data_IF_427363899567
#
_entry.id   IF_427363899567
#
_cell.length_a   1.000
_cell.length_b   1.000
_cell.length_c   1.000
_cell.angle_alpha   90.00
_cell.angle_beta   90.00
_cell.angle_gamma   90.00
#
_symmetry.space_group_name_H-M   'P 1'
#
loop_
_entity.id
_entity.type
_entity.pdbx_description
1 polymer ?
#
# COMPACT_ATOMS: atom_id res chain seq x y z
N UNK A 1 55.25 -1.28 -38.95
CA UNK A 1 55.17 -0.40 -38.66
C UNK A 1 54.01 0.90 -38.91
N UNK A 2 53.18 0.70 -37.56
CA UNK A 2 51.65 1.03 -37.41
C UNK A 2 51.59 2.34 -36.47
N UNK A 3 52.06 3.17 -35.65
CA UNK A 3 52.37 3.76 -34.71
C UNK A 3 50.74 4.43 -33.91
N UNK A 4 50.03 4.18 -33.26
CA UNK A 4 49.33 4.87 -32.85
C UNK A 4 49.52 5.65 -31.85
N UNK A 5 49.42 7.19 -32.25
CA UNK A 5 50.07 8.23 -31.30
C UNK A 5 48.36 8.84 -30.73
N UNK A 6 48.46 8.60 -28.95
CA UNK A 6 47.25 8.54 -28.62
C UNK A 6 47.49 10.34 -28.37
N UNK A 7 46.18 11.20 -28.81
CA UNK A 7 46.66 12.58 -28.26
C UNK A 7 46.03 12.40 -26.75
N UNK A 8 47.24 13.48 -26.52
CA UNK A 8 47.73 14.35 -24.86
C UNK A 8 46.64 15.17 -24.44
N UNK A 9 45.98 15.10 -23.94
CA UNK A 9 44.67 15.73 -23.73
C UNK A 9 45.61 16.62 -22.34
N UNK A 10 46.32 17.60 -22.88
CA UNK A 10 46.53 18.69 -21.81
C UNK A 10 45.19 19.60 -21.05
N UNK A 11 44.78 19.12 -19.78
CA UNK A 11 44.09 20.01 -18.89
C UNK A 11 44.87 21.40 -17.87
N UNK A 12 44.77 22.37 -18.67
CA UNK A 12 45.69 23.87 -18.83
C UNK A 12 43.99 24.10 -17.55
N UNK A 13 44.87 24.09 -16.22
CA UNK A 13 43.65 24.35 -14.93
C UNK A 13 44.04 25.70 -14.81
N UNK A 14 43.21 26.66 -15.67
CA UNK A 14 43.75 28.06 -15.85
C UNK A 14 42.70 28.72 -14.62
N UNK A 15 43.29 29.19 -13.38
CA UNK A 15 42.66 29.57 -12.24
C UNK A 15 42.46 31.09 -12.43
N UNK A 16 40.96 31.24 -12.38
CA UNK A 16 40.52 32.71 -12.27
C UNK A 16 39.36 32.77 -11.74
N UNK A 17 39.07 34.11 -11.02
CA UNK A 17 38.70 34.38 -10.25
C UNK A 17 37.41 34.30 -9.47
N UNK A 18 37.05 34.86 -7.44
CA UNK A 18 36.17 33.68 -7.38
C UNK A 18 34.69 35.54 -7.42
N UNK A 19 33.92 35.02 -7.42
CA UNK A 19 32.30 35.43 -7.39
C UNK A 19 32.39 35.79 -9.55
N UNK A 20 31.95 34.25 -9.91
CA UNK A 20 31.11 34.18 -11.00
C UNK A 20 30.30 33.08 -10.70
N UNK A 21 28.65 34.24 -10.91
CA UNK A 21 27.11 32.91 -10.70
C UNK A 21 27.21 32.08 -11.52
N UNK A 22 28.13 31.40 -12.46
CA UNK A 22 28.04 30.43 -13.51
C UNK A 22 28.53 28.70 -13.10
N UNK A 23 27.72 28.44 -12.25
CA UNK A 23 28.10 27.29 -11.20
C UNK A 23 27.66 26.33 -12.41
N UNK A 24 28.75 25.35 -12.61
CA UNK A 24 28.63 24.38 -13.81
C UNK A 24 28.84 23.18 -13.30
N UNK A 25 27.77 22.28 -12.36
CA UNK A 25 28.11 20.83 -12.07
C UNK A 25 27.52 19.65 -12.68
N UNK A 26 28.88 18.73 -13.22
CA UNK A 26 28.25 17.71 -13.71
C UNK A 26 27.35 16.79 -13.20
N UNK A 27 26.34 16.25 -13.68
CA UNK A 27 25.45 15.39 -13.11
C UNK A 27 24.88 14.13 -13.70
N UNK A 28 24.33 13.21 -13.32
CA UNK A 28 23.31 12.02 -14.24
C UNK A 28 22.13 12.35 -13.91
N UNK A 29 21.43 12.00 -15.22
CA UNK A 29 19.51 12.52 -15.29
C UNK A 29 19.37 11.39 -14.41
N UNK A 30 18.40 11.21 -14.19
CA UNK A 30 17.69 10.36 -12.88
C UNK A 30 16.31 10.06 -13.35
N UNK A 31 16.48 9.96 -14.81
CA UNK A 31 15.42 9.40 -15.60
C UNK A 31 15.82 8.72 -17.29
N UNK A 32 17.09 9.77 -17.77
CA UNK A 32 17.60 8.27 -18.98
C UNK A 32 18.98 7.92 -18.63
N UNK A 33 19.40 8.55 -17.25
CA UNK A 33 20.96 7.88 -16.68
C UNK A 33 22.08 8.59 -17.58
N UNK A 34 21.73 9.71 -18.77
CA UNK A 34 23.16 10.17 -19.39
C UNK A 34 23.53 11.82 -18.03
N UNK A 35 24.68 12.18 -18.77
CA UNK A 35 25.17 12.40 -17.89
C UNK A 35 24.86 13.66 -18.37
N UNK A 36 25.02 15.45 -17.78
CA UNK A 36 24.44 16.16 -18.29
C UNK A 36 25.42 17.51 -17.52
N UNK A 37 25.66 18.47 -17.69
CA UNK A 37 26.23 19.67 -16.90
C UNK A 37 24.76 20.76 -15.91
N UNK A 38 24.47 20.27 -15.04
CA UNK A 38 23.38 21.68 -13.95
C UNK A 38 24.13 22.73 -14.02
N UNK A 39 22.94 23.83 -14.34
CA UNK A 39 23.65 25.31 -13.33
C UNK A 39 23.13 25.43 -12.13
N UNK A 40 22.37 24.64 -11.62
CA UNK A 40 22.22 24.76 -9.99
C UNK A 40 21.85 23.19 -9.37
N UNK A 41 22.20 23.29 -8.00
CA UNK A 41 22.07 22.10 -7.37
C UNK A 41 20.49 21.49 -7.39
N UNK A 42 20.00 22.23 -7.54
CA UNK A 42 18.46 21.20 -7.70
C UNK A 42 17.79 20.90 -9.00
N UNK A 43 18.56 20.69 -10.29
CA UNK A 43 18.06 20.23 -11.20
C UNK A 43 18.75 18.70 -11.04
N UNK A 44 17.96 18.32 -11.14
CA UNK A 44 17.65 16.73 -11.42
C UNK A 44 18.12 15.66 -12.69
N UNK A 45 16.93 16.32 -14.10
CA UNK A 45 17.10 15.89 -15.33
C UNK A 45 17.96 16.57 -16.50
N UNK A 46 18.43 15.48 -17.23
CA UNK A 46 18.88 16.58 -18.22
C UNK A 46 18.46 17.29 -19.33
N UNK A 47 16.92 18.01 -19.11
CA UNK A 47 16.12 18.47 -19.44
C UNK A 47 14.60 18.35 -19.39
N UNK A 48 13.55 19.15 -19.74
CA UNK A 48 11.88 19.42 -19.67
C UNK A 48 11.55 18.42 -20.02
N UNK A 49 12.06 17.56 -21.02
CA UNK A 49 11.51 15.97 -21.46
C UNK A 49 11.57 14.85 -20.35
N UNK A 50 12.85 14.78 -20.22
CA UNK A 50 13.06 13.79 -19.11
C UNK A 50 12.33 14.27 -17.60
N UNK A 51 11.74 15.58 -17.38
CA UNK A 51 11.34 15.88 -16.36
C UNK A 51 9.77 15.85 -16.12
N UNK A 52 9.15 15.43 -17.56
CA UNK A 52 8.15 15.82 -17.79
C UNK A 52 7.94 14.12 -17.56
N UNK A 53 8.60 13.65 -17.85
CA UNK A 53 7.72 12.15 -18.11
C UNK A 53 8.24 11.47 -16.78
N UNK A 54 9.17 11.82 -16.14
CA UNK A 54 9.56 11.39 -14.48
C UNK A 54 8.80 11.80 -13.81
N UNK A 55 8.11 12.78 -14.02
CA UNK A 55 6.54 13.60 -12.95
C UNK A 55 5.33 12.92 -13.56
N UNK A 56 5.14 12.06 -14.73
CA UNK A 56 4.34 11.12 -15.03
C UNK A 56 4.56 9.76 -14.62
N UNK A 57 5.68 9.27 -14.53
CA UNK A 57 5.93 7.92 -13.94
C UNK A 57 5.52 7.99 -12.60
N UNK A 58 6.20 9.31 -11.89
CA UNK A 58 5.33 9.29 -10.22
C UNK A 58 4.10 9.15 -10.17
N UNK A 59 3.55 10.21 -10.60
CA UNK A 59 2.02 9.78 -10.42
C UNK A 59 1.38 9.02 -11.09
N UNK A 60 1.51 7.99 -11.69
CA UNK A 60 1.38 6.74 -11.89
C UNK A 60 1.34 5.66 -10.98
N UNK A 61 2.89 5.73 -10.30
CA UNK A 61 3.36 4.84 -9.22
C UNK A 61 2.35 5.21 -7.99
N UNK A 62 2.22 6.57 -7.69
CA UNK A 62 1.21 7.10 -6.67
C UNK A 62 -0.04 6.58 -6.84
N UNK A 63 -0.66 6.59 -7.74
CA UNK A 63 -2.29 6.22 -8.39
C UNK A 63 -1.93 4.30 -8.00
N UNK A 64 -0.97 3.80 -8.23
CA UNK A 64 -1.21 2.15 -8.01
C UNK A 64 -0.92 1.33 -6.69
N UNK A 65 -0.22 2.70 -5.83
CA UNK A 65 0.26 2.31 -4.58
C UNK A 65 -1.20 2.69 -3.64
N UNK A 66 -1.88 3.92 -4.06
CA UNK A 66 -3.19 4.14 -3.56
C UNK A 66 -4.00 2.95 -3.91
N UNK A 67 -3.72 2.33 -4.92
CA UNK A 67 -5.05 1.03 -4.91
C UNK A 67 -4.64 0.12 -3.91
N UNK A 68 -2.90 -0.51 -4.95
CA UNK A 68 -2.64 -1.65 -3.33
C UNK A 68 -3.45 -1.20 -1.42
N UNK A 69 -3.00 -0.14 -1.25
CA UNK A 69 -3.27 0.15 -0.06
C UNK A 69 -4.54 0.49 0.73
N UNK A 70 -5.62 0.40 -0.25
CA UNK A 70 -7.32 0.52 -0.39
C UNK A 70 -7.39 -1.06 -0.23
N UNK A 71 -6.88 -2.23 -1.16
CA UNK A 71 -7.10 -3.61 -1.25
C UNK A 71 -6.41 -4.22 0.13
N UNK A 72 -5.21 -3.79 0.16
CA UNK A 72 -4.58 -4.33 1.78
C UNK A 72 -5.28 -3.85 2.91
N UNK A 73 -5.95 -2.87 2.53
CA UNK A 73 -6.60 -2.24 4.10
C UNK A 73 -8.27 -3.31 4.01
N UNK A 74 -8.61 -3.98 2.70
CA UNK A 74 -9.69 -4.77 2.95
C UNK A 74 -8.96 -6.22 3.49
N UNK A 75 -7.85 -6.75 2.90
CA UNK A 75 -7.48 -7.72 3.64
C UNK A 75 -7.25 -7.77 5.27
N UNK A 76 -6.63 -6.89 5.21
CA UNK A 76 -6.16 -7.16 7.16
C UNK A 76 -7.53 -7.09 7.64
N UNK A 77 -8.95 -6.26 7.34
CA UNK A 77 -10.29 -6.36 7.81
C UNK A 77 -10.56 -7.84 8.14
N UNK A 78 -10.48 -8.25 6.98
CA UNK A 78 -10.68 -10.06 6.62
C UNK A 78 -9.81 -10.81 7.46
N UNK A 79 -8.61 -10.58 7.63
CA UNK A 79 -7.75 -11.85 8.12
C UNK A 79 -7.84 -11.05 10.12
N UNK A 80 -8.28 -10.06 10.65
CA UNK A 80 -8.73 -10.20 12.06
C UNK A 80 -10.10 -10.64 12.58
N UNK A 81 -11.11 -10.98 11.20
CA UNK A 81 -12.21 -10.73 11.38
C UNK A 81 -11.95 -13.14 11.42
N UNK A 82 -10.82 -13.69 10.80
CA UNK A 82 -10.57 -15.46 11.09
C UNK A 82 -9.60 -15.67 12.57
N UNK A 83 -9.58 -14.97 13.27
CA UNK A 83 -8.85 -15.48 14.61
C UNK A 83 -10.35 -16.76 14.99
N UNK A 84 -10.51 -17.80 14.73
CA UNK A 84 -11.43 -19.13 15.23
C UNK A 84 -11.77 -19.07 16.42
N UNK A 85 -10.49 -18.59 17.68
CA UNK A 85 -10.19 -19.12 18.82
C UNK A 85 -10.79 -17.74 19.61
N UNK A 86 -11.13 -16.72 18.97
CA UNK A 86 -11.59 -15.81 20.14
C UNK A 86 -13.04 -16.09 19.93
N UNK A 87 -13.79 -16.68 19.45
CA UNK A 87 -15.37 -16.90 19.42
C UNK A 87 -15.56 -17.77 20.77
N UNK A 88 -14.53 -18.66 21.01
CA UNK A 88 -15.06 -20.06 21.62
C UNK A 88 -14.83 -19.60 23.13
N UNK A 89 -14.68 -18.36 23.83
CA UNK A 89 -14.60 -17.99 24.98
C UNK A 89 -16.00 -17.17 25.31
N UNK A 90 -16.50 -16.44 24.35
CA UNK A 90 -17.61 -15.16 24.77
C UNK A 90 -18.88 -16.57 24.69
N UNK A 91 -19.75 -15.71 26.17
CA UNK A 91 -21.05 -16.05 26.20
C UNK A 91 -22.43 -15.98 25.52
N UNK A 92 -22.19 -14.48 25.16
CA UNK A 92 -22.73 -13.85 23.88
C UNK A 92 -22.44 -13.87 22.73
N UNK A 93 -23.09 -13.76 22.11
CA UNK A 93 -22.60 -13.68 20.53
C UNK A 93 -23.32 -13.34 19.36
N UNK A 94 -22.71 -12.46 18.45
CA UNK A 94 -23.78 -12.14 17.36
C UNK A 94 -24.14 -12.96 15.75
N UNK A 95 -25.30 -13.11 15.80
CA UNK A 95 -25.52 -13.95 14.63
C UNK A 95 -24.14 -13.98 13.50
N UNK A 96 -23.48 -13.35 13.07
CA UNK A 96 -22.44 -13.66 12.54
C UNK A 96 -21.19 -14.62 13.42
N UNK A 97 -21.04 -14.52 14.97
CA UNK A 97 -20.11 -15.20 15.41
C UNK A 97 -20.52 -16.38 15.60
N UNK A 98 -21.97 -16.28 15.69
CA UNK A 98 -23.04 -18.06 15.92
C UNK A 98 -22.88 -18.73 14.58
N UNK A 99 -23.09 -18.21 13.45
CA UNK A 99 -22.76 -18.99 11.79
C UNK A 99 -21.54 -19.00 12.20
N UNK A 100 -20.71 -19.04 12.55
CA UNK A 100 -19.00 -19.20 12.65
C UNK A 100 -19.10 -20.46 13.47
N UNK A 101 -19.63 -20.47 14.47
CA UNK A 101 -19.72 -21.30 15.77
C UNK A 101 -20.17 -22.94 15.53
N UNK A 102 -21.38 -22.78 14.82
CA UNK A 102 -21.83 -23.81 14.37
C UNK A 102 -21.80 -24.29 12.69
N UNK A 103 -21.27 -23.93 11.90
CA UNK A 103 -20.81 -23.34 10.68
C UNK A 103 -21.88 -23.38 9.92
N UNK A 104 -22.83 -22.62 9.83
CA UNK A 104 -24.06 -22.86 9.03
C UNK A 104 -23.96 -21.59 8.78
N UNK A 105 -24.97 -20.97 7.25
CA UNK A 105 -24.89 -19.60 7.05
C UNK A 105 -25.75 -18.79 8.11
N UNK A 106 -25.00 -17.67 8.11
CA UNK A 106 -25.90 -16.14 8.74
C UNK A 106 -27.39 -15.95 8.76
N UNK A 107 -27.75 -16.86 7.17
CA UNK A 107 -28.80 -16.58 6.87
C UNK A 107 -29.75 -17.63 7.36
N UNK A 108 -29.59 -18.55 7.99
CA UNK A 108 -29.59 -19.68 8.39
C UNK A 108 -30.07 -19.11 10.07
N UNK A 109 -29.12 -18.72 10.44
CA UNK A 109 -29.02 -18.42 12.15
C UNK A 109 -30.78 -17.24 11.94
N UNK A 110 -30.25 -15.86 10.69
CA UNK A 110 -31.32 -15.07 11.02
C UNK A 110 -33.00 -15.85 10.63
N UNK A 111 -32.85 -17.12 10.08
CA UNK A 111 -34.33 -17.51 9.81
C UNK A 111 -34.78 -18.46 10.99
N UNK A 112 -33.86 -18.70 11.99
CA UNK A 112 -34.57 -19.64 12.95
C UNK A 112 -34.66 -18.42 14.30
N UNK A 113 -33.77 -17.10 14.55
CA UNK A 113 -34.64 -16.17 14.96
C UNK A 113 -36.20 -15.70 14.51
N UNK A 114 -36.37 -15.36 13.23
CA UNK A 114 -37.81 -14.86 12.42
C UNK A 114 -38.48 -16.23 12.95
N UNK A 115 -38.31 -17.40 12.83
CA UNK A 115 -39.31 -18.40 13.61
C UNK A 115 -39.67 -18.76 14.72
N UNK A 116 -39.00 -17.87 15.50
CA UNK A 116 -38.82 -18.15 17.08
C UNK A 116 -38.18 -19.06 17.98
N UNK A 117 -37.47 -19.73 17.32
CA UNK A 117 -36.64 -21.32 17.33
C UNK A 117 -35.56 -20.67 18.33
N UNK A 118 -34.96 -19.94 17.59
CA UNK A 118 -33.64 -18.73 18.59
C UNK A 118 -34.17 -17.23 19.21
N UNK A 119 -34.05 -16.99 20.27
CA UNK A 119 -34.11 -15.93 21.16
C UNK A 119 -32.75 -14.99 20.90
N UNK A 120 -32.86 -14.25 19.94
CA UNK A 120 -31.62 -13.04 19.90
C UNK A 120 -32.55 -11.62 20.44
N UNK A 121 -31.42 -10.89 21.25
CA UNK A 121 -31.65 -9.37 21.43
C UNK A 121 -31.05 -8.57 20.96
N UNK A 122 -31.86 -7.58 19.95
CA UNK A 122 -31.43 -6.56 19.90
C UNK A 122 -30.24 -5.51 20.90
N UNK A 123 -29.08 -5.26 20.15
CA UNK A 123 -28.11 -4.50 20.42
C UNK A 123 -27.47 -3.51 19.73
N UNK A 124 -28.03 -2.20 19.82
CA UNK A 124 -27.69 -1.42 18.24
C UNK A 124 -28.20 -1.84 17.23
N UNK A 125 -27.18 -2.07 16.56
CA UNK A 125 -26.78 -2.33 14.51
C UNK A 125 -26.94 -4.26 14.89
N UNK A 126 -26.75 -4.55 15.86
CA UNK A 126 -26.47 -6.20 16.05
C UNK A 126 -27.73 -7.03 16.98
N UNK A 127 -27.60 -8.12 16.48
CA UNK A 127 -28.63 -9.35 17.30
C UNK A 127 -27.57 -10.24 18.20
N UNK A 128 -27.64 -10.01 19.19
CA UNK A 128 -27.35 -10.89 20.18
C UNK A 128 -27.61 -12.24 20.67
N UNK A 129 -27.19 -13.54 20.52
CA UNK A 129 -27.54 -14.44 20.83
C UNK A 129 -26.83 -15.19 22.09
N UNK A 130 -27.43 -15.91 23.25
CA UNK A 130 -26.39 -16.75 23.95
C UNK A 130 -26.26 -17.80 24.13
N UNK A 131 -25.07 -18.16 24.07
CA UNK A 131 -24.61 -19.25 23.40
C UNK A 131 -25.11 -20.70 23.98
N UNK A 132 -25.60 -20.72 25.07
CA UNK A 132 -26.26 -21.63 25.84
C UNK A 132 -27.62 -22.21 25.22
N UNK A 133 -28.64 -20.86 24.34
CA UNK A 133 -29.18 -21.43 23.37
C UNK A 133 -29.09 -22.05 22.48
N UNK A 134 -28.05 -21.88 21.88
CA UNK A 134 -27.08 -22.69 20.63
C UNK A 134 -27.21 -23.66 20.89
N UNK A 135 -26.33 -24.41 22.48
CA UNK A 135 -25.75 -25.64 22.82
C UNK A 135 -27.14 -26.56 23.22
N UNK A 136 -28.13 -25.91 23.29
CA UNK A 136 -29.70 -26.19 23.81
C UNK A 136 -30.25 -26.76 22.58
N UNK A 137 -29.86 -26.50 21.51
CA UNK A 137 -30.24 -27.06 20.15
C UNK A 137 -29.83 -28.47 20.18
N UNK A 138 -28.88 -28.77 20.36
CA UNK A 138 -28.43 -30.44 20.16
C UNK A 138 -29.07 -31.00 21.50
N UNK A 139 -29.68 -30.70 22.72
CA UNK A 139 -29.76 -31.31 23.78
C UNK A 139 -31.06 -31.86 23.50
#
# INVERSE_FOLDING_TARGET
MMHHIAPRCTITLHKAPFMSSNLYIPKTCKHCGNAFTARTTVTQYCGNSCAKKAYKARKRKEKIQSTLNADMKQKNEVVEVQNPNAVNNKDFLSVTEASQLIGVSRWTIQRMIQQGRLKAVPFGRKRIVARWQIENLFN
#
